data_IF_833569904619
#
_entry.id   IF_833569904619
#
_cell.length_a   1.000
_cell.length_b   1.000
_cell.length_c   1.000
_cell.angle_alpha   90.00
_cell.angle_beta   90.00
_cell.angle_gamma   90.00
#
_symmetry.space_group_name_H-M   'P 1'
#
loop_
_entity.id
_entity.type
_entity.pdbx_description
1 polymer ?
#
# COMPACT_ATOMS: atom_id res chain seq x y z
N UNK A 1 5.53 -30.54 -11.49
CA UNK A 1 5.58 -29.66 -10.03
C UNK A 1 4.48 -28.25 -10.23
N UNK A 2 4.16 -28.19 -10.90
CA UNK A 2 3.36 -26.85 -11.46
C UNK A 2 1.82 -27.54 -9.93
N UNK A 3 1.48 -28.30 -10.46
CA UNK A 3 0.24 -28.99 -9.44
C UNK A 3 0.73 -28.70 -7.75
N UNK A 4 1.60 -28.95 -7.33
CA UNK A 4 2.39 -28.10 -5.25
C UNK A 4 1.97 -26.50 -5.79
N UNK A 5 2.59 -25.76 -6.74
CA UNK A 5 2.82 -24.39 -6.70
C UNK A 5 0.71 -24.06 -6.12
N UNK A 6 -0.02 -24.48 -7.52
CA UNK A 6 -1.21 -23.95 -7.31
C UNK A 6 -2.21 -24.37 -5.93
N UNK A 7 -1.91 -25.88 -5.67
CA UNK A 7 -2.28 -26.40 -4.09
C UNK A 7 -1.88 -24.88 -3.06
N UNK A 8 -0.23 -24.63 -3.07
CA UNK A 8 -0.16 -23.71 -2.06
C UNK A 8 -0.77 -22.36 -2.09
N UNK A 9 -0.64 -21.73 -3.73
CA UNK A 9 -1.67 -20.99 -3.36
C UNK A 9 -3.06 -20.71 -3.58
N UNK A 10 -3.57 -21.69 -3.30
CA UNK A 10 -4.85 -22.15 -2.63
C UNK A 10 -5.24 -21.97 -1.20
N UNK A 11 -3.58 -22.96 -0.71
CA UNK A 11 -4.20 -22.52 0.57
C UNK A 11 -3.77 -21.50 1.59
N UNK A 12 -2.68 -20.70 0.88
CA UNK A 12 -2.12 -18.93 1.05
C UNK A 12 -3.76 -18.12 1.00
N UNK A 13 -4.30 -18.46 -0.03
CA UNK A 13 -5.39 -17.81 -0.51
C UNK A 13 -6.65 -17.77 0.55
N UNK A 14 -6.63 -19.28 0.75
CA UNK A 14 -8.10 -19.69 1.93
C UNK A 14 -7.94 -18.71 3.27
N UNK A 15 -6.36 -19.11 3.59
CA UNK A 15 -6.09 -18.90 5.77
C UNK A 15 -4.98 -17.82 5.41
N UNK A 16 -4.42 -17.22 4.50
CA UNK A 16 -3.47 -16.29 4.57
C UNK A 16 -4.21 -14.59 4.32
N UNK A 17 -4.78 -14.59 2.49
CA UNK A 17 -5.03 -13.28 2.09
C UNK A 17 -6.32 -13.07 2.32
N UNK A 18 -7.11 -13.78 3.03
CA UNK A 18 -8.18 -13.43 3.24
C UNK A 18 -8.82 -13.09 4.67
N UNK A 19 -7.73 -13.42 5.34
CA UNK A 19 -7.88 -12.87 6.72
C UNK A 19 -8.08 -11.23 7.18
N UNK A 20 -8.78 -11.31 7.84
CA UNK A 20 -9.79 -9.72 8.77
C UNK A 20 -8.41 -8.76 8.69
N UNK A 21 -7.08 -9.27 9.72
CA UNK A 21 -6.33 -8.44 9.34
C UNK A 21 -5.53 -7.93 8.25
N UNK A 22 -5.33 -8.83 7.41
CA UNK A 22 -4.65 -8.73 6.08
C UNK A 22 -5.24 -7.73 5.36
N UNK A 23 -6.61 -7.69 4.91
CA UNK A 23 -7.95 -7.34 4.49
C UNK A 23 -7.92 -5.96 5.08
N UNK A 24 -7.34 -5.53 6.40
CA UNK A 24 -8.02 -4.28 6.48
C UNK A 24 -6.73 -3.23 6.52
N UNK A 25 -5.50 -3.88 6.19
CA UNK A 25 -4.35 -3.26 5.85
C UNK A 25 -4.17 -2.91 4.40
N UNK A 26 -4.17 -3.97 3.96
CA UNK A 26 -4.75 -3.71 1.99
C UNK A 26 -5.75 -2.49 2.01
N UNK A 27 -6.47 -2.66 2.55
CA UNK A 27 -8.19 -1.06 1.90
C UNK A 27 -6.91 -0.02 2.79
N UNK A 28 -6.62 0.20 3.43
CA UNK A 28 -5.54 1.40 4.56
C UNK A 28 -4.96 1.52 3.35
N UNK A 29 -3.94 0.43 2.52
CA UNK A 29 -2.76 0.79 1.44
C UNK A 29 -3.32 1.13 0.13
N UNK A 30 -4.89 1.18 0.00
CA UNK A 30 -5.70 1.40 -1.44
C UNK A 30 -6.16 3.04 -1.11
N UNK A 31 -6.45 3.16 -0.10
CA UNK A 31 -6.76 4.26 0.73
C UNK A 31 -5.46 5.69 0.13
N UNK A 32 -4.73 5.00 0.75
CA UNK A 32 -2.92 5.82 1.05
C UNK A 32 -3.10 6.03 -0.93
N UNK A 33 -2.71 5.15 -1.58
CA UNK A 33 -2.63 5.01 -2.99
C UNK A 33 -3.58 5.89 -3.61
N UNK A 34 -4.81 6.36 -3.57
CA UNK A 34 -6.03 6.41 -4.10
C UNK A 34 -5.65 8.23 -3.51
N UNK A 35 -5.74 8.61 -2.37
CA UNK A 35 -5.47 10.14 -2.24
C UNK A 35 -4.21 10.48 -2.50
N UNK A 36 -2.87 9.99 -2.88
CA UNK A 36 -1.54 9.83 -3.69
C UNK A 36 -1.61 10.33 -5.01
N UNK A 37 -2.70 9.22 -5.66
CA UNK A 37 -3.16 9.30 -6.93
C UNK A 37 -3.55 10.44 -7.69
N UNK A 38 -4.55 11.71 -6.82
CA UNK A 38 -5.99 12.14 -6.51
C UNK A 38 -4.78 13.75 -6.79
N UNK A 39 -4.06 13.60 -5.72
CA UNK A 39 -3.03 14.45 -5.39
C UNK A 39 -2.32 15.04 -6.69
N UNK A 40 -1.25 13.78 -6.76
CA UNK A 40 -0.37 14.36 -7.62
C UNK A 40 -0.90 14.42 -8.91
N UNK A 41 -2.52 14.04 -9.33
CA UNK A 41 -2.88 13.86 -10.82
C UNK A 41 -3.41 15.61 -10.68
N UNK A 42 -3.67 16.40 -9.78
CA UNK A 42 -3.97 17.37 -9.89
C UNK A 42 -2.70 18.43 -9.72
N UNK A 43 -1.78 18.39 -9.10
CA UNK A 43 -0.42 18.80 -9.07
C UNK A 43 0.62 18.12 -9.60
N UNK A 44 1.19 17.92 -10.84
CA UNK A 44 1.67 17.08 -11.79
C UNK A 44 2.81 17.51 -11.99
N UNK A 45 3.50 19.20 -11.24
CA UNK A 45 4.65 19.51 -11.40
C UNK A 45 5.88 19.17 -10.34
N UNK A 46 4.59 18.45 -9.10
CA UNK A 46 5.29 17.87 -8.31
C UNK A 46 6.39 16.73 -7.97
N UNK A 47 5.96 15.83 -9.14
CA UNK A 47 6.43 14.70 -9.35
C UNK A 47 7.63 15.42 -10.11
N UNK A 48 8.84 14.38 -9.58
CA UNK A 48 10.22 14.74 -9.78
C UNK A 48 10.19 15.15 -11.89
N UNK A 49 11.32 15.39 -12.05
CA UNK A 49 11.92 15.94 -12.95
C UNK A 49 11.49 15.25 -14.65
N UNK A 50 12.07 13.85 -14.18
CA UNK A 50 11.85 12.41 -14.79
C UNK A 50 10.36 11.90 -14.80
N UNK A 51 9.83 12.60 -14.22
CA UNK A 51 8.06 12.38 -14.91
C UNK A 51 7.49 13.52 -15.57
N UNK A 52 8.07 14.34 -15.79
CA UNK A 52 7.50 15.62 -16.88
C UNK A 52 7.73 15.11 -18.58
N UNK A 53 9.15 14.23 -19.11
CA UNK A 53 9.10 13.99 -20.35
C UNK A 53 7.49 12.82 -20.19
N UNK A 54 7.85 12.11 -19.49
CA UNK A 54 6.49 10.75 -18.97
C UNK A 54 5.06 11.77 -19.41
N UNK A 55 5.00 12.48 -18.96
CA UNK A 55 3.67 13.25 -19.16
C UNK A 55 3.53 13.41 -20.53
N UNK A 56 4.50 14.12 -20.96
CA UNK A 56 4.44 14.51 -22.51
C UNK A 56 3.93 13.56 -23.16
N UNK A 57 4.46 12.46 -22.82
CA UNK A 57 4.53 11.57 -23.99
C UNK A 57 3.02 10.46 -23.89
N UNK A 58 3.12 9.99 -22.22
CA UNK A 58 2.30 8.79 -21.89
C UNK A 58 1.03 9.60 -20.89
N UNK A 59 0.92 10.98 -20.78
CA UNK A 59 -0.08 11.70 -19.73
C UNK A 59 -0.08 11.56 -18.47
N UNK A 60 -0.72 12.30 -18.00
CA UNK A 60 -0.18 12.75 -16.16
C UNK A 60 -0.68 11.47 -15.71
N UNK A 61 -1.97 10.80 -15.98
CA UNK A 61 -2.21 9.21 -15.16
C UNK A 61 -1.25 8.93 -15.11
N UNK A 62 -0.27 7.83 -15.71
CA UNK A 62 0.59 6.91 -16.17
C UNK A 62 1.66 7.89 -15.76
N UNK A 63 2.19 8.75 -15.60
CA UNK A 63 3.26 9.16 -15.35
C UNK A 63 3.19 9.36 -13.43
N UNK A 64 1.73 9.26 -12.89
CA UNK A 64 1.75 9.57 -11.72
C UNK A 64 1.64 7.95 -11.19
N UNK A 65 0.82 6.76 -11.61
CA UNK A 65 1.19 5.46 -11.25
C UNK A 65 2.97 5.23 -11.50
N UNK A 66 3.42 5.64 -12.36
CA UNK A 66 4.67 5.08 -12.69
C UNK A 66 5.52 5.41 -10.71
N UNK A 67 5.17 6.89 -11.04
CA UNK A 67 6.17 7.24 -9.79
C UNK A 67 5.34 6.53 -8.72
N UNK A 68 4.20 6.80 -8.10
CA UNK A 68 4.05 6.08 -6.95
C UNK A 68 4.30 4.69 -6.71
N UNK A 69 4.43 3.83 -8.32
CA UNK A 69 4.97 2.06 -8.28
C UNK A 69 5.94 2.05 -8.08
N UNK A 70 7.10 3.43 -7.76
CA UNK A 70 8.61 3.36 -7.44
C UNK A 70 8.76 4.11 -6.01
N UNK A 71 7.76 4.25 -5.15
CA UNK A 71 7.51 4.05 -3.59
C UNK A 71 7.77 2.93 -2.76
N UNK A 72 8.70 2.75 -1.59
CA UNK A 72 8.58 1.94 -0.67
C UNK A 72 7.23 2.43 0.13
N UNK A 73 6.72 1.46 0.46
CA UNK A 73 5.59 1.57 2.10
C UNK A 73 5.84 2.81 2.62
N UNK A 74 6.86 3.28 3.17
CA UNK A 74 7.45 4.37 4.37
C UNK A 74 7.33 5.17 3.32
N UNK A 75 7.54 5.76 2.15
CA UNK A 75 7.78 6.67 1.48
C UNK A 75 6.42 7.29 0.97
N UNK A 76 5.34 6.13 0.70
CA UNK A 76 4.43 6.66 0.67
C UNK A 76 3.55 7.33 1.60
N UNK A 77 3.87 6.36 2.38
CA UNK A 77 3.33 7.23 4.19
C UNK A 77 3.27 8.27 4.38
N UNK A 78 4.78 8.89 4.01
CA UNK A 78 5.58 10.17 4.17
C UNK A 78 4.47 11.04 2.98
N UNK A 79 4.90 10.89 2.18
CA UNK A 79 4.06 11.75 1.25
C UNK A 79 2.43 11.54 1.36
N UNK A 80 1.74 10.71 2.16
CA UNK A 80 0.36 10.96 2.08
C UNK A 80 0.30 11.84 3.45
N UNK A 81 0.94 11.45 4.41
CA UNK A 81 0.77 12.75 5.51
C UNK A 81 1.31 14.04 5.28
N UNK A 82 2.43 14.38 4.05
CA UNK A 82 2.99 15.58 4.13
C UNK A 82 1.36 16.27 3.10
N UNK A 83 1.11 15.51 2.07
CA UNK A 83 0.18 15.94 1.07
C UNK A 83 -0.98 16.01 0.98
N UNK A 84 -1.63 14.70 1.34
CA UNK A 84 -3.18 14.40 1.40
C UNK A 84 -3.83 14.83 2.81
N UNK A 85 -2.92 14.72 4.12
CA UNK A 85 -3.39 14.72 5.69
C UNK A 85 -2.61 13.83 6.32
N UNK A 86 -2.62 13.78 7.67
CA UNK A 86 -2.39 12.80 8.45
C UNK A 86 -3.84 12.39 8.96
N UNK A 87 -4.50 11.88 8.50
CA UNK A 87 -5.90 10.99 9.00
C UNK A 87 -5.57 9.96 9.71
N UNK A 88 -6.63 9.15 10.70
CA UNK A 88 -6.49 7.88 11.70
C UNK A 88 -5.94 6.95 10.52
N UNK A 89 -6.17 7.06 9.44
CA UNK A 89 -5.30 5.76 8.75
C UNK A 89 -3.75 5.95 8.77
N UNK A 90 -3.01 6.76 9.27
CA UNK A 90 -1.77 6.43 9.10
C UNK A 90 -2.07 5.61 10.62
N UNK A 91 -2.17 6.00 11.76
CA UNK A 91 -2.12 5.27 12.95
C UNK A 91 -2.42 4.43 13.33
N UNK A 92 -3.07 3.95 12.21
CA UNK A 92 -3.88 2.36 12.42
C UNK A 92 -2.77 1.12 11.49
N UNK A 93 -2.30 1.99 10.35
CA UNK A 93 -1.34 1.29 9.89
C UNK A 93 -0.34 0.90 10.47
N UNK A 94 -0.08 1.45 12.04
CA UNK A 94 1.32 1.21 12.73
C UNK A 94 0.87 -0.10 13.78
N UNK A 95 0.62 -1.26 13.40
CA UNK A 95 0.17 -2.31 14.24
C UNK A 95 0.43 -2.01 15.63
N UNK A 96 -0.08 -2.07 16.89
CA UNK A 96 0.08 -2.10 17.85
C UNK A 96 0.60 -3.71 18.22
N UNK A 97 1.96 -4.11 17.97
CA UNK A 97 1.74 -6.17 18.14
C UNK A 97 0.95 -6.27 19.03
N UNK A 98 0.52 -7.18 19.16
CA UNK A 98 -0.32 -8.16 19.93
C UNK A 98 0.68 -8.67 20.67
N UNK A 99 0.63 -8.41 21.99
CA UNK A 99 1.32 -8.48 23.16
C UNK A 99 1.12 -10.32 23.36
N UNK A 100 2.15 -10.87 22.78
CA UNK A 100 2.24 -12.48 22.91
C UNK A 100 2.11 -12.50 24.79
N UNK A 101 1.25 -12.32 25.09
CA UNK A 101 0.97 -12.94 26.52
C UNK A 101 -0.43 -13.64 26.60
N UNK A 102 -0.65 -14.74 25.64
CA UNK A 102 -1.13 -15.51 26.07
C UNK A 102 -1.13 -16.92 25.61
N UNK A 103 -0.92 -17.99 26.99
CA UNK A 103 -1.08 -19.11 26.62
C UNK A 103 0.15 -20.10 26.21
N UNK A 104 1.00 -19.42 27.90
CA UNK A 104 1.86 -21.32 27.95
C UNK A 104 1.18 -21.82 29.35
N UNK A 105 -0.04 -21.99 29.70
CA UNK A 105 0.21 -23.07 30.86
C UNK A 105 -1.26 -23.55 30.46
N UNK A 106 -0.14 -25.05 30.15
CA UNK A 106 -1.02 -25.83 30.21
C UNK A 106 -0.05 -27.49 29.51
N UNK A 107 0.65 -28.21 30.17
CA UNK A 107 1.54 -29.45 30.13
C UNK A 107 3.14 -29.23 30.39
#
# INVERSE_FOLDING_TARGET
MRVKIQNLRSFLNENLYHHPGVREVNQHSCQVLQGLFEFYHLHPHLIADRAALRIKKEGVSRAVCDFLSGLTDRTARQHYARHVGTDGLLRELTPQSPSTQAHLSLV
#
